data_IF_423895994572
#
_entry.id   IF_423895994572
#
_cell.length_a   1.000
_cell.length_b   1.000
_cell.length_c   1.000
_cell.angle_alpha   90.00
_cell.angle_beta   90.00
_cell.angle_gamma   90.00
#
_symmetry.space_group_name_H-M   'P 1'
#
loop_
_entity.id
_entity.type
_entity.pdbx_description
1 polymer ?
#
# COMPACT_ATOMS: atom_id res chain seq x y z
N UNK A 1 4.70 -5.54 -15.09
CA UNK A 1 4.51 -4.52 -14.56
C UNK A 1 4.47 -4.78 -13.22
N UNK A 2 4.80 -3.35 -12.48
CA UNK A 2 5.26 -3.04 -11.06
C UNK A 2 4.15 -2.00 -10.43
N UNK A 3 3.85 -2.92 -9.23
CA UNK A 3 2.43 -2.38 -8.50
C UNK A 3 2.75 -2.09 -7.17
N UNK A 4 3.03 -0.53 -6.78
CA UNK A 4 2.93 -0.23 -5.54
C UNK A 4 1.81 0.12 -4.51
N UNK A 5 1.73 -0.72 -3.51
CA UNK A 5 0.15 0.04 -2.60
C UNK A 5 1.36 0.36 -1.24
N UNK A 6 0.35 1.39 -0.55
CA UNK A 6 0.94 2.10 0.94
C UNK A 6 0.60 1.25 1.57
N UNK A 7 1.37 1.17 3.15
CA UNK A 7 1.40 0.37 4.47
C UNK A 7 -0.15 0.93 4.86
N UNK A 8 -0.90 0.20 5.33
CA UNK A 8 -1.42 0.47 6.88
C UNK A 8 -1.27 0.88 8.07
N UNK A 9 -2.36 1.50 9.21
CA UNK A 9 -1.59 1.68 10.49
C UNK A 9 -1.77 0.73 11.31
N UNK A 10 -2.64 0.11 11.27
CA UNK A 10 -2.95 -1.09 11.87
C UNK A 10 -2.75 -2.77 10.99
N UNK A 11 -2.22 -3.40 12.13
CA UNK A 11 -1.67 -5.06 11.34
C UNK A 11 -2.06 -5.84 12.31
N UNK A 12 -2.48 -7.00 11.82
CA UNK A 12 -2.79 -8.40 12.30
C UNK A 12 -1.51 -8.89 13.25
N UNK A 13 -2.22 -9.58 14.62
CA UNK A 13 -1.11 -10.17 15.20
C UNK A 13 -0.59 -11.49 14.66
N UNK A 14 -1.40 -12.17 14.00
CA UNK A 14 -1.51 -13.60 13.10
C UNK A 14 -2.30 -13.49 12.19
N UNK A 15 -2.21 -15.01 11.40
CA UNK A 15 -2.90 -15.31 9.99
C UNK A 15 -2.77 -16.79 10.12
N UNK A 16 -3.79 -17.55 9.54
CA UNK A 16 -4.02 -18.81 9.39
C UNK A 16 -3.42 -19.07 8.20
N UNK A 17 -3.08 -18.38 7.12
CA UNK A 17 -2.89 -17.98 5.75
C UNK A 17 -1.39 -18.71 5.52
N UNK A 18 -1.09 -19.98 5.09
CA UNK A 18 -0.11 -20.04 4.78
C UNK A 18 0.31 -19.52 3.48
N UNK A 19 1.90 -18.84 3.40
CA UNK A 19 2.63 -18.19 2.23
C UNK A 19 3.94 -19.11 1.68
N UNK A 20 3.48 -19.45 0.50
CA UNK A 20 4.83 -20.46 -0.35
C UNK A 20 5.75 -19.93 -0.01
N UNK A 21 5.96 -18.81 -0.08
CA UNK A 21 7.62 -18.78 0.14
C UNK A 21 7.86 -17.31 1.21
N UNK A 22 8.92 -16.89 1.74
CA UNK A 22 8.73 -15.97 2.41
C UNK A 22 10.19 -15.33 2.63
N UNK A 23 10.35 -14.13 1.92
CA UNK A 23 11.44 -13.44 2.21
C UNK A 23 12.17 -12.27 2.97
N UNK A 24 13.46 -12.25 3.03
CA UNK A 24 13.55 -11.07 3.98
C UNK A 24 13.68 -9.67 3.15
N UNK A 25 13.16 -8.90 4.13
CA UNK A 25 13.35 -7.28 3.46
C UNK A 25 14.73 -6.62 3.65
N UNK A 26 14.82 -6.15 1.97
CA UNK A 26 16.34 -5.89 1.68
C UNK A 26 17.05 -4.98 2.59
N UNK A 27 16.31 -3.83 3.52
CA UNK A 27 16.99 -2.91 4.07
C UNK A 27 16.54 -3.36 5.92
N UNK A 28 16.37 -4.75 6.32
CA UNK A 28 16.47 -4.62 7.61
C UNK A 28 17.33 -4.41 8.39
N UNK A 29 18.86 -4.10 8.05
CA UNK A 29 19.50 -3.77 9.01
C UNK A 29 18.86 -2.13 9.59
N UNK A 30 18.45 -1.47 8.55
CA UNK A 30 18.36 -0.19 8.32
C UNK A 30 16.59 -0.13 9.45
N UNK A 31 16.45 -0.75 9.04
CA UNK A 31 14.69 -1.42 10.25
C UNK A 31 14.94 -1.50 11.56
N UNK A 32 16.03 -2.57 11.68
CA UNK A 32 16.79 -2.74 12.84
C UNK A 32 16.98 -1.81 14.13
N UNK A 33 17.88 -0.79 13.39
CA UNK A 33 18.85 0.55 13.97
C UNK A 33 17.45 1.08 14.35
N UNK A 34 16.72 1.77 13.70
CA UNK A 34 15.62 2.50 13.23
C UNK A 34 14.64 2.02 14.61
N UNK A 35 14.22 0.94 14.67
CA UNK A 35 13.41 -0.07 15.88
C UNK A 35 13.87 -0.01 17.05
N UNK A 36 15.57 0.28 17.10
CA UNK A 36 16.14 -0.14 18.56
C UNK A 36 16.24 1.73 18.88
N UNK A 37 16.34 2.86 18.27
CA UNK A 37 16.09 4.40 18.68
C UNK A 37 14.25 4.47 19.22
N UNK A 38 13.50 3.92 18.18
CA UNK A 38 12.05 3.98 18.39
C UNK A 38 11.67 3.28 19.55
N UNK A 39 12.22 2.19 19.97
CA UNK A 39 12.15 1.48 21.15
C UNK A 39 11.96 2.27 22.39
N UNK A 40 13.33 2.98 22.47
CA UNK A 40 13.77 3.77 23.43
C UNK A 40 13.19 5.32 23.61
N UNK A 41 11.57 5.28 23.06
CA UNK A 41 11.31 6.82 23.36
C UNK A 41 9.74 6.61 24.11
N UNK A 42 9.49 7.33 24.82
CA UNK A 42 8.23 7.43 25.59
C UNK A 42 7.39 7.34 24.51
N UNK A 43 5.79 6.82 25.10
CA UNK A 43 4.70 6.97 24.14
C UNK A 43 4.30 8.86 23.77
N UNK A 44 4.41 9.32 24.79
CA UNK A 44 4.36 10.61 23.95
C UNK A 44 5.18 11.23 22.81
N UNK A 45 6.84 11.01 22.83
CA UNK A 45 7.44 11.14 21.82
C UNK A 45 7.02 10.51 20.73
N UNK A 46 6.40 9.55 20.68
CA UNK A 46 6.12 8.70 19.77
C UNK A 46 4.53 8.89 18.88
N UNK A 47 3.71 9.47 19.87
CA UNK A 47 2.52 10.11 19.71
C UNK A 47 3.04 11.10 18.10
N UNK A 48 3.83 12.45 19.62
CA UNK A 48 3.98 13.43 18.50
C UNK A 48 4.71 13.09 16.94
N UNK A 49 5.60 12.34 17.06
CA UNK A 49 6.75 12.39 15.52
C UNK A 49 5.82 11.22 14.81
N UNK A 50 5.07 10.04 15.58
CA UNK A 50 4.04 9.48 14.11
C UNK A 50 2.73 10.46 14.28
N UNK A 51 2.02 11.28 14.58
CA UNK A 51 1.06 11.95 14.41
C UNK A 51 0.00 10.64 14.61
N UNK A 52 0.01 9.96 15.82
CA UNK A 52 -0.81 9.26 15.99
C UNK A 52 -1.66 9.12 17.79
N UNK A 53 -2.28 7.93 17.43
CA UNK A 53 -3.44 8.31 18.51
C UNK A 53 -2.31 7.60 19.97
N UNK A 54 -2.58 8.13 20.77
CA UNK A 54 -1.91 7.10 22.52
C UNK A 54 -1.83 5.57 22.41
N UNK A 55 -3.06 5.03 21.43
CA UNK A 55 -3.17 3.43 21.54
C UNK A 55 -2.42 2.97 20.63
N UNK A 56 -2.21 4.06 19.50
CA UNK A 56 -1.20 3.15 18.42
C UNK A 56 -0.09 3.63 18.91
N UNK A 57 0.30 4.55 19.21
CA UNK A 57 1.54 4.62 20.01
C UNK A 57 2.06 3.39 20.98
N UNK A 58 1.24 2.96 21.97
CA UNK A 58 1.43 2.31 22.86
C UNK A 58 1.89 0.91 21.75
N UNK A 59 1.00 0.25 21.08
CA UNK A 59 1.32 -0.59 20.33
C UNK A 59 2.67 -1.08 19.29
N UNK A 60 2.78 0.68 18.94
CA UNK A 60 4.51 0.75 17.67
C UNK A 60 5.34 0.29 19.12
N UNK A 61 4.92 1.34 20.42
CA UNK A 61 6.10 1.00 21.19
C UNK A 61 6.18 -0.43 21.58
N UNK A 62 5.44 -1.24 22.04
CA UNK A 62 5.88 -2.64 21.94
C UNK A 62 6.29 -3.81 21.10
N UNK A 63 5.91 -3.36 20.08
CA UNK A 63 6.18 -3.49 17.98
C UNK A 63 8.02 -3.68 18.40
N UNK A 64 8.49 -2.60 18.62
CA UNK A 64 9.37 -1.75 18.32
C UNK A 64 10.42 -2.20 19.64
N UNK A 65 9.82 -2.88 20.43
CA UNK A 65 10.73 -3.58 21.94
C UNK A 65 10.80 -4.90 21.64
N UNK A 66 9.67 -5.47 20.56
CA UNK A 66 9.57 -7.27 20.12
C UNK A 66 10.12 -7.61 18.89
N UNK A 67 10.74 -6.58 18.32
CA UNK A 67 10.98 -6.22 17.05
C UNK A 67 11.82 -7.27 16.24
N UNK A 68 12.86 -8.02 17.07
CA UNK A 68 13.83 -8.93 16.23
C UNK A 68 13.11 -10.51 17.58
N UNK A 69 11.63 -10.29 17.97
CA UNK A 69 10.93 -11.90 18.28
C UNK A 69 10.62 -12.18 16.68
N UNK A 70 11.53 -13.38 16.32
CA UNK A 70 10.99 -14.24 15.09
C UNK A 70 9.20 -14.79 14.61
N UNK A 71 9.01 -15.16 15.90
CA UNK A 71 7.42 -15.95 16.06
C UNK A 71 6.37 -14.94 16.02
N UNK A 72 6.59 -13.56 16.20
CA UNK A 72 6.17 -12.35 16.22
C UNK A 72 6.21 -11.89 14.20
N UNK A 73 6.89 -12.41 13.48
CA UNK A 73 7.04 -11.85 12.29
C UNK A 73 5.86 -12.84 11.41
N UNK A 74 5.59 -11.44 10.55
CA UNK A 74 4.58 -12.37 9.12
C UNK A 74 4.85 -11.25 7.82
N UNK A 75 4.37 -12.16 6.91
CA UNK A 75 3.87 -11.47 5.27
C UNK A 75 3.74 -10.22 5.70
N UNK A 76 4.48 -8.95 4.94
CA UNK A 76 4.25 -7.89 4.86
C UNK A 76 2.54 -7.62 4.28
N UNK A 77 2.25 -8.66 3.57
CA UNK A 77 0.96 -8.85 2.53
C UNK A 77 -0.40 -9.34 3.46
N UNK A 78 0.23 -9.73 4.99
CA UNK A 78 -1.07 -10.20 5.61
C UNK A 78 -1.09 -9.55 6.79
N UNK A 79 0.43 -8.89 6.79
CA UNK A 79 0.25 -8.07 7.98
C UNK A 79 -0.34 -7.04 8.03
N UNK A 80 -0.72 -6.24 7.04
CA UNK A 80 -1.36 -4.82 7.22
C UNK A 80 -2.64 -5.27 7.11
N UNK A 81 -3.28 -4.06 7.46
CA UNK A 81 -4.68 -4.43 7.82
C UNK A 81 -5.26 -2.83 7.61
N UNK A 82 -6.40 -2.55 6.99
CA UNK A 82 -7.06 -1.24 6.38
C UNK A 82 -7.49 -1.24 5.36
N UNK A 83 -8.12 -0.22 5.08
CA UNK A 83 -9.16 -0.12 4.02
C UNK A 83 -8.88 -1.09 2.49
N UNK A 84 -7.68 -0.67 2.09
CA UNK A 84 -7.09 -1.61 0.90
C UNK A 84 -6.83 -2.76 1.16
N UNK A 85 -6.44 -3.26 2.41
CA UNK A 85 -6.00 -4.40 2.48
C UNK A 85 -7.16 -5.59 2.51
N UNK A 86 -8.33 -4.29 3.09
CA UNK A 86 -9.48 -5.58 2.92
C UNK A 86 -10.09 -6.05 1.83
N UNK A 87 -10.15 -4.55 0.31
CA UNK A 87 -10.25 -5.21 -0.71
C UNK A 87 -9.11 -6.15 -1.23
N UNK A 88 -7.98 -6.11 -0.68
CA UNK A 88 -6.98 -6.51 -1.56
C UNK A 88 -6.61 -8.05 -1.55
N UNK A 89 -7.52 -8.82 -0.18
CA UNK A 89 -8.26 -9.74 0.33
C UNK A 89 -6.86 -11.06 0.22
N UNK A 90 -5.86 -10.93 0.34
CA UNK A 90 -4.54 -11.47 0.18
C UNK A 90 -4.85 -12.84 1.18
N UNK A 91 -5.99 -12.90 1.81
CA UNK A 91 -6.36 -14.26 2.40
C UNK A 91 -6.54 -15.43 1.64
N UNK A 92 -7.50 -14.64 0.39
CA UNK A 92 -8.15 -15.36 -0.70
C UNK A 92 -7.12 -15.83 -1.71
N UNK A 93 -5.57 -15.43 -1.92
CA UNK A 93 -4.69 -15.89 -2.80
C UNK A 93 -4.48 -17.01 -2.86
N UNK A 94 -4.34 -17.77 -4.41
CA UNK A 94 -3.98 -18.53 -4.58
C UNK A 94 -1.75 -18.91 -4.40
N UNK A 95 -0.82 -19.74 -3.95
CA UNK A 95 0.20 -19.75 -4.26
C UNK A 95 0.84 -19.30 -5.46
N UNK A 96 0.25 -19.53 -6.60
CA UNK A 96 0.60 -18.44 -8.19
C UNK A 96 0.32 -17.31 -7.56
N UNK A 97 -1.17 -16.66 -7.05
CA UNK A 97 -1.22 -15.36 -6.86
C UNK A 97 0.31 -14.73 -5.55
N UNK A 98 0.46 -15.60 -4.40
CA UNK A 98 1.49 -14.93 -3.89
C UNK A 98 2.76 -14.89 -4.68
N UNK A 99 3.50 -16.26 -5.40
CA UNK A 99 4.85 -16.09 -6.03
C UNK A 99 4.39 -14.72 -7.02
N UNK A 100 3.19 -14.41 -7.53
CA UNK A 100 3.12 -12.95 -8.37
C UNK A 100 3.19 -11.97 -8.05
N UNK A 101 2.24 -11.80 -6.64
CA UNK A 101 2.54 -10.95 -5.77
C UNK A 101 3.94 -10.61 -5.20
N UNK A 102 4.70 -11.26 -5.22
CA UNK A 102 6.09 -11.51 -4.64
C UNK A 102 7.01 -10.78 -5.65
N UNK A 103 7.05 -10.74 -7.24
CA UNK A 103 7.57 -10.13 -8.31
C UNK A 103 7.15 -8.71 -8.56
N UNK A 104 5.73 -8.38 -8.13
CA UNK A 104 5.08 -7.58 -8.82
C UNK A 104 4.45 -6.33 -7.73
N UNK A 105 4.39 -6.70 -6.55
CA UNK A 105 3.65 -5.94 -5.53
C UNK A 105 4.60 -5.24 -4.52
N UNK A 106 4.85 -4.23 -4.63
CA UNK A 106 5.67 -3.51 -3.53
C UNK A 106 5.13 -2.77 -2.02
N UNK A 107 5.08 -2.71 -1.28
CA UNK A 107 4.21 -2.16 -0.19
C UNK A 107 5.27 -1.26 0.75
N UNK A 108 4.72 0.10 0.35
CA UNK A 108 5.80 1.40 1.08
C UNK A 108 5.74 1.38 2.12
N UNK A 109 6.94 1.23 3.61
CA UNK A 109 6.83 1.33 4.63
C UNK A 109 8.20 2.04 5.05
N UNK A 110 7.78 2.68 6.28
CA UNK A 110 8.49 3.89 6.83
C UNK A 110 9.66 3.40 7.46
N UNK A 111 9.60 1.85 8.06
CA UNK A 111 10.48 1.08 8.88
C UNK A 111 11.51 0.17 8.03
N UNK A 112 10.99 -0.43 7.16
CA UNK A 112 11.79 -1.36 6.21
C UNK A 112 12.47 -0.60 5.12
N UNK A 113 12.55 0.82 4.77
CA UNK A 113 13.08 1.63 3.54
C UNK A 113 12.80 1.49 2.24
N UNK A 114 11.54 1.19 2.25
CA UNK A 114 11.00 1.42 0.97
C UNK A 114 10.08 2.94 1.10
N UNK A 115 10.42 3.45 0.66
CA UNK A 115 10.02 4.95 0.41
C UNK A 115 9.90 4.77 -1.58
N UNK A 116 8.67 4.57 -1.39
CA UNK A 116 7.83 4.72 -2.97
C UNK A 116 6.72 5.66 -2.74
N UNK A 117 6.64 6.87 -3.65
CA UNK A 117 5.73 8.06 -3.26
C UNK A 117 4.24 7.71 -3.83
N UNK A 118 3.36 7.73 -2.65
CA UNK A 118 1.63 7.70 -3.08
C UNK A 118 1.18 8.92 -2.10
N UNK A 119 1.71 9.97 -1.63
CA UNK A 119 1.35 10.75 -0.62
C UNK A 119 1.37 12.39 -2.45
N UNK A 120 0.34 12.92 -1.67
CA UNK A 120 0.19 14.35 -2.17
C UNK A 120 0.91 15.23 -2.26
N UNK A 121 0.62 16.55 -2.81
CA UNK A 121 1.13 17.47 -3.47
C UNK A 121 2.11 18.19 -2.69
N UNK A 122 2.18 18.14 -1.14
CA UNK A 122 3.01 18.49 -0.46
C UNK A 122 4.75 18.32 -0.32
N UNK A 123 4.76 17.26 -0.95
CA UNK A 123 5.96 16.39 -1.02
C UNK A 123 7.00 16.42 -2.46
N UNK A 124 6.59 17.01 -3.34
CA UNK A 124 6.71 17.06 -4.73
C UNK A 124 8.67 17.24 -5.05
N UNK A 125 8.92 18.21 -3.95
CA UNK A 125 9.96 18.80 -4.07
C UNK A 125 11.13 18.08 -3.25
N UNK A 126 11.12 17.14 -3.12
CA UNK A 126 11.94 16.53 -2.82
C UNK A 126 12.95 15.48 -3.48
N UNK A 127 11.99 15.38 -4.61
CA UNK A 127 13.02 14.10 -6.03
C UNK A 127 13.13 14.62 -7.11
N UNK A 128 13.57 14.35 -7.83
CA UNK A 128 13.67 15.16 -9.46
C UNK A 128 13.04 13.99 -9.99
N UNK A 129 11.57 14.25 -10.04
CA UNK A 129 10.67 13.61 -10.94
C UNK A 129 10.61 13.52 -12.52
N UNK A 130 10.93 14.52 -12.91
CA UNK A 130 11.65 14.68 -14.06
C UNK A 130 12.09 13.32 -15.19
N UNK A 131 13.25 13.07 -13.65
CA UNK A 131 14.45 11.44 -13.74
C UNK A 131 13.67 10.61 -13.72
N UNK A 132 13.01 10.37 -12.78
CA UNK A 132 12.01 8.89 -12.40
C UNK A 132 10.71 9.16 -13.95
N UNK A 133 10.27 10.05 -14.04
CA UNK A 133 9.18 9.67 -15.20
C UNK A 133 9.94 10.33 -16.17
N UNK A 134 11.35 9.97 -16.66
CA UNK A 134 11.91 9.62 -18.19
C UNK A 134 11.95 8.46 -18.13
N UNK A 135 13.01 7.67 -16.67
CA UNK A 135 13.07 5.89 -16.61
C UNK A 135 11.73 5.49 -16.60
N UNK A 136 10.60 5.77 -16.37
CA UNK A 136 10.05 4.88 -16.05
C UNK A 136 8.16 5.87 -16.59
N UNK A 137 7.53 4.10 -17.07
CA UNK A 137 6.16 5.27 -17.48
C UNK A 137 5.54 5.02 -16.12
N UNK A 138 4.54 5.64 -15.57
CA UNK A 138 4.35 5.75 -14.20
C UNK A 138 2.59 5.79 -14.83
N UNK A 139 1.69 4.92 -13.90
CA UNK A 139 0.45 5.18 -14.42
C UNK A 139 -0.17 5.31 -12.37
N UNK A 140 -1.10 5.69 -12.78
CA UNK A 140 -1.83 6.26 -11.42
C UNK A 140 -3.32 6.32 -11.46
N UNK A 141 -3.87 5.15 -11.14
CA UNK A 141 -5.48 5.54 -11.65
C UNK A 141 -6.46 6.27 -10.10
N UNK A 142 -7.07 6.67 -10.59
CA UNK A 142 -7.50 7.71 -9.74
C UNK A 142 -9.27 7.77 -9.63
N UNK A 143 -9.31 8.02 -8.67
CA UNK A 143 -10.84 7.10 -8.15
C UNK A 143 -11.92 8.00 -7.89
N UNK A 144 -12.65 8.53 -8.39
CA UNK A 144 -13.64 9.73 -8.02
C UNK A 144 -14.98 9.26 -7.95
N UNK A 145 -16.05 9.91 -7.13
CA UNK A 145 -17.22 9.90 -6.64
C UNK A 145 -17.90 10.97 -7.80
N UNK A 146 -18.92 10.84 -7.96
CA UNK A 146 -19.83 11.67 -9.21
C UNK A 146 -20.52 11.92 -8.02
N UNK A 147 -21.07 13.89 -7.92
CA UNK A 147 -21.97 14.37 -6.68
C UNK A 147 -22.89 15.23 -7.83
N UNK A 148 -22.68 15.21 -9.09
CA UNK A 148 -23.96 15.61 -10.38
C UNK A 148 -23.47 16.98 -10.62
N UNK A 149 -22.95 17.86 -9.92
CA UNK A 149 -22.02 19.10 -10.51
C UNK A 149 -20.75 19.01 -10.28
N UNK A 150 -19.76 17.86 -9.68
CA UNK A 150 -18.56 17.99 -9.86
C UNK A 150 -17.84 16.35 -9.52
N UNK A 151 -16.92 15.76 -9.90
CA UNK A 151 -16.17 14.63 -9.46
C UNK A 151 -15.41 15.15 -8.07
N UNK A 152 -15.31 14.02 -6.62
CA UNK A 152 -14.66 14.26 -6.36
C UNK A 152 -13.74 13.16 -5.66
N UNK A 153 -12.72 13.26 -5.07
CA UNK A 153 -12.19 12.15 -4.46
C UNK A 153 -12.33 11.69 -2.59
N UNK A 154 -13.15 10.57 -2.85
CA UNK A 154 -13.83 10.05 -1.46
C UNK A 154 -12.48 9.22 -1.02
N UNK A 155 -12.05 9.69 0.20
CA UNK A 155 -10.91 8.72 0.47
C UNK A 155 -10.97 7.54 1.00
N UNK A 156 -12.21 6.88 1.44
CA UNK A 156 -12.57 5.49 1.92
C UNK A 156 -12.35 5.07 0.61
N UNK A 157 -12.93 5.23 -0.41
CA UNK A 157 -13.47 4.58 -1.77
C UNK A 157 -12.43 4.56 -2.43
N UNK A 158 -11.44 5.20 -2.51
CA UNK A 158 -10.21 5.36 -3.31
C UNK A 158 -9.48 4.61 -2.69
N UNK A 159 -9.29 4.20 -1.33
CA UNK A 159 -8.35 3.15 -0.88
C UNK A 159 -8.78 1.39 -1.35
N UNK A 160 -10.48 1.35 -0.90
CA UNK A 160 -10.86 0.40 -1.33
C UNK A 160 -10.54 -0.64 -3.11
N UNK A 161 -10.80 1.12 -3.75
CA UNK A 161 -10.57 0.88 -4.87
C UNK A 161 -9.20 -0.14 -5.51
N UNK A 162 -8.04 0.78 -4.96
CA UNK A 162 -6.66 0.79 -4.73
C UNK A 162 -5.91 -0.88 -4.93
N UNK A 163 -6.96 -1.49 -3.52
CA UNK A 163 -6.98 -2.42 -2.78
C UNK A 163 -7.48 -3.68 -3.40
N UNK A 164 -8.42 -3.09 -4.46
CA UNK A 164 -9.24 -4.18 -5.36
C UNK A 164 -8.52 -4.04 -6.57
N UNK A 165 -8.23 -3.04 -7.36
CA UNK A 165 -6.99 -2.91 -8.37
C UNK A 165 -5.75 -3.81 -8.35
N UNK A 166 -5.34 -3.66 -7.26
CA UNK A 166 -4.16 -4.73 -6.33
C UNK A 166 -4.65 -5.93 -7.04
N UNK A 167 -5.05 -6.53 -6.06
CA UNK A 167 -5.81 -7.89 -6.30
C UNK A 167 -6.75 -8.18 -7.58
N UNK A 168 -7.05 -7.24 -8.60
CA UNK A 168 -7.56 -7.32 -9.65
C UNK A 168 -5.93 -7.98 -10.87
N UNK A 169 -5.08 -6.94 -11.02
CA UNK A 169 -3.91 -7.09 -11.31
C UNK A 169 -3.30 -8.78 -10.76
N UNK A 170 -3.14 -8.82 -9.76
CA UNK A 170 -2.66 -10.27 -9.39
C UNK A 170 -3.22 -11.17 -9.73
N UNK A 171 -4.44 -11.54 -9.19
CA UNK A 171 -5.45 -12.51 -9.90
C UNK A 171 -5.35 -12.67 -11.60
N UNK A 172 -5.44 -11.91 -12.18
CA UNK A 172 -5.65 -11.67 -13.58
C UNK A 172 -4.44 -11.60 -14.58
N UNK A 173 -3.29 -11.72 -14.03
CA UNK A 173 -1.64 -11.76 -14.16
C UNK A 173 -1.68 -10.18 -15.30
N UNK A 174 -2.42 -9.62 -14.99
CA UNK A 174 -2.10 -8.49 -16.07
C UNK A 174 -0.73 -7.22 -15.91
N UNK A 175 -0.40 -7.20 -17.28
CA UNK A 175 0.56 -7.01 -17.74
C UNK A 175 1.10 -5.59 -19.08
N UNK A 176 0.42 -5.16 -18.94
CA UNK A 176 -0.01 -3.70 -19.99
C UNK A 176 -0.95 -2.81 -19.03
N UNK A 177 -0.37 -2.11 -18.75
CA UNK A 177 -1.18 -0.55 -17.84
C UNK A 177 -2.79 -0.27 -18.90
N UNK A 178 -3.24 -0.56 -20.45
CA UNK A 178 -4.11 -0.97 -20.61
C UNK A 178 -5.25 -2.44 -20.14
N UNK A 179 -4.91 -2.86 -19.61
CA UNK A 179 -5.77 -3.95 -18.98
C UNK A 179 -6.34 -3.72 -18.02
N UNK A 180 -5.97 -2.44 -17.06
CA UNK A 180 -6.20 -2.01 -16.28
C UNK A 180 -7.64 -1.70 -16.56
N UNK A 181 -7.75 -1.13 -17.51
CA UNK A 181 -9.46 0.18 -17.72
C UNK A 181 -10.34 -1.34 -18.03
N UNK A 182 -10.87 -2.32 -17.80
CA UNK A 182 -11.53 -3.12 -17.39
C UNK A 182 -11.76 -3.26 -16.22
N UNK A 183 -11.41 -2.84 -15.14
CA UNK A 183 -11.65 -2.72 -13.61
C UNK A 183 -12.95 -2.38 -13.04
N UNK A 184 -13.88 -2.98 -12.71
CA UNK A 184 -14.71 -2.54 -12.24
C UNK A 184 -15.15 -3.34 -10.63
N UNK A 185 -15.53 -2.29 -9.51
CA UNK A 185 -15.68 -2.23 -8.32
C UNK A 185 -16.97 -1.45 -7.82
N UNK A 186 -17.64 -2.08 -7.42
CA UNK A 186 -19.16 -1.16 -7.01
C UNK A 186 -19.70 0.28 -7.48
N UNK A 187 -19.87 0.01 -9.05
CA UNK A 187 -20.03 1.43 -9.82
C UNK A 187 -19.10 1.81 -9.98
N UNK A 188 -17.53 2.22 -9.40
CA UNK A 188 -16.57 2.71 -10.12
C UNK A 188 -16.06 1.73 -11.48
N UNK A 189 -16.02 2.53 -12.24
CA UNK A 189 -15.88 2.03 -14.04
C UNK A 189 -14.60 3.29 -15.17
N UNK A 190 -13.71 2.50 -15.16
CA UNK A 190 -13.31 3.81 -16.31
C UNK A 190 -13.94 4.12 -16.99
N UNK A 191 -13.82 5.85 -16.97
CA UNK A 191 -14.33 7.05 -17.60
C UNK A 191 -13.20 7.11 -18.42
N UNK A 192 -14.09 6.93 -20.09
CA UNK A 192 -12.87 7.32 -21.10
C UNK A 192 -12.50 8.91 -21.73
N UNK A 193 -13.57 9.76 -21.30
CA UNK A 193 -14.05 11.28 -20.98
C UNK A 193 -13.12 11.98 -20.34
N UNK A 194 -12.67 10.96 -19.11
CA UNK A 194 -11.93 11.74 -18.00
C UNK A 194 -10.13 11.20 -18.03
N UNK A 195 -9.50 11.85 -17.19
CA UNK A 195 -7.88 11.81 -17.26
C UNK A 195 -7.13 11.41 -18.99
N UNK A 196 -6.03 11.37 -18.53
CA UNK A 196 -5.13 10.53 -19.53
C UNK A 196 -4.77 8.95 -19.63
N UNK A 197 -3.88 8.46 -20.47
CA UNK A 197 -2.86 6.90 -20.30
C UNK A 197 -2.47 7.02 -19.11
N UNK A 198 -1.82 7.54 -18.35
CA UNK A 198 -1.31 8.18 -17.38
C UNK A 198 -1.96 8.09 -15.93
N UNK A 199 -2.99 8.58 -16.12
CA UNK A 199 -4.05 9.00 -15.36
C UNK A 199 -5.52 8.54 -15.26
N UNK A 200 -5.71 7.29 -15.63
CA UNK A 200 -6.74 6.63 -15.63
C UNK A 200 -8.14 7.00 -14.90
N UNK A 201 -9.28 7.84 -15.09
CA UNK A 201 -10.37 7.67 -13.84
C UNK A 201 -11.21 6.86 -14.22
N UNK A 202 -11.55 6.69 -12.90
CA UNK A 202 -12.57 5.33 -12.20
C UNK A 202 -13.42 6.18 -11.69
N UNK A 203 -14.96 6.30 -12.07
CA UNK A 203 -15.98 7.17 -11.66
C UNK A 203 -17.22 6.36 -11.75
N UNK A 204 -17.24 6.35 -10.08
CA UNK A 204 -18.45 5.83 -9.85
C UNK A 204 -19.90 7.13 -10.03
N UNK A 205 -20.80 7.23 -10.78
CA UNK A 205 -21.53 7.29 -11.12
C UNK A 205 -23.00 7.21 -10.24
#
# INVERSE_FOLDING_TARGET
>A
MQILLASAKIMNSSSLVEVPLMSEPTYKEQASKFALELSSWDTKHLMKELKCSQAIAQENLQRYQSFWNESEQMPAILAYFGQAYKYLKAETFSKDDFAFAQDHLFISSFLYGILIHLATEEFEHLFDWKRVKEEVKVIQPLFYVDKGDTIKVVSVHAKSCRGAMTRHIIQNRLSHPSDILDFELEGFKYDKDYGDASHPHFIKR
#
